data_IF_080925413718
#
_entry.id   IF_080925413718
#
_cell.length_a   1.000
_cell.length_b   1.000
_cell.length_c   1.000
_cell.angle_alpha   90.00
_cell.angle_beta   90.00
_cell.angle_gamma   90.00
#
_symmetry.space_group_name_H-M   'P 1'
#
loop_
_entity.id
_entity.type
_entity.pdbx_description
1 polymer ?
#
# COMPACT_ATOMS: atom_id res chain seq x y z
N UNK A 1 -3.39 29.06 -54.66
CA UNK A 1 -4.96 29.00 -54.07
C UNK A 1 -4.86 27.53 -53.17
N UNK A 2 -4.47 26.43 -53.92
CA UNK A 2 -4.18 25.02 -53.32
C UNK A 2 -2.58 24.93 -52.31
N UNK A 3 -1.41 25.86 -52.57
CA UNK A 3 -0.43 25.95 -51.84
C UNK A 3 -0.22 27.12 -50.67
N UNK A 4 -1.35 27.67 -50.49
CA UNK A 4 -1.88 28.86 -49.20
C UNK A 4 -2.86 27.52 -48.01
N UNK A 5 -3.44 27.18 -49.19
CA UNK A 5 -4.32 25.64 -48.08
C UNK A 5 -3.33 24.30 -47.10
N UNK A 6 -2.08 24.47 -48.11
CA UNK A 6 -1.39 23.48 -47.56
C UNK A 6 -0.76 23.92 -46.42
N UNK A 7 0.09 24.48 -46.55
CA UNK A 7 0.91 25.18 -45.35
C UNK A 7 -0.02 25.84 -44.28
N UNK A 8 -1.06 26.26 -44.20
CA UNK A 8 -2.19 26.56 -43.10
C UNK A 8 -2.45 25.01 -42.88
N UNK A 9 -2.64 24.07 -43.49
CA UNK A 9 -3.06 22.97 -42.71
C UNK A 9 -1.90 21.81 -41.99
N UNK A 10 -0.66 22.36 -42.69
CA UNK A 10 0.35 21.44 -41.98
C UNK A 10 1.04 22.73 -40.94
N UNK A 11 0.49 23.26 -40.53
CA UNK A 11 0.90 24.23 -39.27
C UNK A 11 -0.19 24.19 -38.61
N UNK A 12 -1.82 23.67 -38.62
CA UNK A 12 -2.52 23.14 -37.48
C UNK A 12 -2.42 22.02 -37.15
N UNK A 13 -2.08 21.02 -38.11
CA UNK A 13 -1.34 19.77 -37.76
C UNK A 13 -0.47 20.07 -36.49
N UNK A 14 0.58 20.85 -36.98
CA UNK A 14 1.56 21.17 -35.99
C UNK A 14 1.30 21.27 -34.45
N UNK A 15 0.26 22.05 -34.37
CA UNK A 15 -0.06 23.38 -33.29
C UNK A 15 -0.98 21.94 -32.70
N UNK A 16 -1.20 20.92 -33.14
CA UNK A 16 -2.20 20.00 -32.55
C UNK A 16 -1.40 19.18 -32.17
N UNK A 17 -0.52 18.29 -32.64
CA UNK A 17 0.49 17.42 -32.11
C UNK A 17 1.45 18.25 -30.69
N UNK A 18 1.49 19.10 -31.34
CA UNK A 18 2.38 20.01 -29.68
C UNK A 18 1.35 20.40 -28.50
N UNK A 19 0.16 20.80 -28.75
CA UNK A 19 -0.93 20.35 -27.34
C UNK A 19 -1.15 19.24 -26.88
N UNK A 20 -0.61 17.85 -27.87
CA UNK A 20 -1.18 16.90 -27.16
C UNK A 20 -0.13 16.08 -26.51
N UNK A 21 1.18 16.76 -26.04
CA UNK A 21 2.39 16.59 -25.05
C UNK A 21 2.24 16.72 -23.81
N UNK A 22 1.57 17.56 -23.53
CA UNK A 22 1.11 18.68 -22.29
C UNK A 22 0.25 18.67 -21.33
N UNK A 23 -1.01 17.46 -21.51
CA UNK A 23 -2.08 17.13 -20.91
C UNK A 23 -2.14 15.67 -20.05
N UNK A 24 -0.86 15.34 -19.55
CA UNK A 24 -1.38 14.72 -18.07
C UNK A 24 -0.83 15.83 -17.13
N UNK A 25 -1.33 16.50 -16.38
CA UNK A 25 -0.68 16.79 -14.90
C UNK A 25 -2.03 15.74 -14.13
N UNK A 26 -1.22 14.62 -13.90
CA UNK A 26 -1.70 13.85 -12.85
C UNK A 26 -1.22 14.20 -11.34
N UNK A 27 -2.56 14.59 -10.92
CA UNK A 27 -2.32 15.00 -9.93
C UNK A 27 -1.77 13.36 -8.91
N UNK A 28 -0.78 13.30 -9.09
CA UNK A 28 -0.02 12.43 -7.88
C UNK A 28 -0.45 12.64 -6.45
N UNK A 29 -1.32 11.72 -6.10
CA UNK A 29 -1.54 11.63 -4.77
C UNK A 29 -0.48 11.62 -4.41
N UNK A 30 -0.20 11.58 -3.22
CA UNK A 30 1.07 11.83 -2.82
C UNK A 30 0.66 10.95 -1.44
N UNK A 31 1.71 9.61 -1.25
CA UNK A 31 1.93 9.03 -0.35
C UNK A 31 1.97 9.87 1.01
N UNK A 32 2.14 9.41 2.11
CA UNK A 32 2.39 9.63 3.52
C UNK A 32 3.39 8.82 3.83
N UNK A 33 4.42 9.51 4.15
CA UNK A 33 5.82 8.60 4.82
C UNK A 33 5.57 8.32 5.93
N UNK A 34 5.24 7.31 6.47
CA UNK A 34 5.95 6.53 8.05
C UNK A 34 6.93 5.82 8.28
N UNK A 35 7.35 6.81 9.57
CA UNK A 35 8.62 6.80 9.85
C UNK A 35 8.85 5.08 10.67
N UNK A 36 8.20 4.48 10.72
CA UNK A 36 7.69 3.10 12.40
C UNK A 36 7.87 2.09 11.36
N UNK A 37 8.01 2.27 10.18
CA UNK A 37 7.82 1.04 9.05
C UNK A 37 9.04 0.30 9.13
N UNK A 38 9.26 -1.09 8.48
CA UNK A 38 10.69 -1.94 8.83
C UNK A 38 12.02 -1.41 7.89
N UNK A 39 13.16 -1.60 8.33
CA UNK A 39 14.15 -0.92 8.15
C UNK A 39 14.65 -1.68 6.75
N UNK A 40 14.29 -2.81 6.45
CA UNK A 40 14.51 -3.44 5.62
C UNK A 40 13.09 -3.81 4.81
N UNK A 41 12.86 -3.56 3.22
CA UNK A 41 11.62 -3.95 2.07
C UNK A 41 11.91 -5.59 2.09
N UNK A 42 12.30 -6.46 2.34
CA UNK A 42 12.68 -7.71 3.12
C UNK A 42 12.29 -8.14 4.27
N UNK A 43 11.56 -8.93 4.36
CA UNK A 43 10.88 -9.29 5.77
C UNK A 43 10.30 -10.52 6.02
N UNK A 44 10.80 -11.09 7.13
CA UNK A 44 10.03 -12.33 7.36
C UNK A 44 9.24 -12.29 8.37
N UNK A 45 8.20 -13.21 8.36
CA UNK A 45 6.90 -13.13 8.91
C UNK A 45 6.29 -14.16 9.16
N UNK A 46 5.68 -14.80 10.24
CA UNK A 46 5.00 -15.65 10.94
C UNK A 46 3.45 -15.90 10.81
N UNK A 47 2.81 -16.50 9.91
CA UNK A 47 1.39 -16.48 10.04
C UNK A 47 0.86 -17.08 11.43
N UNK A 48 -0.01 -16.95 12.23
CA UNK A 48 -0.38 -16.73 13.49
C UNK A 48 -1.77 -16.50 13.01
N UNK A 49 -2.39 -16.53 11.92
CA UNK A 49 -4.01 -15.97 11.94
C UNK A 49 -4.62 -17.32 11.37
N UNK A 50 -5.78 -17.36 12.41
CA UNK A 50 -6.81 -18.24 11.73
C UNK A 50 -7.06 -18.08 10.10
N UNK A 51 -7.46 -17.16 9.61
CA UNK A 51 -7.93 -16.69 8.27
C UNK A 51 -7.24 -17.13 7.13
N UNK A 52 -7.74 -17.78 6.61
CA UNK A 52 -6.96 -18.46 5.00
C UNK A 52 -6.56 -17.49 4.05
N UNK A 53 -6.57 -15.71 4.82
CA UNK A 53 -5.70 -14.47 3.64
C UNK A 53 -4.98 -14.57 3.33
N UNK A 54 -3.60 -15.00 4.72
CA UNK A 54 -2.48 -14.42 5.12
C UNK A 54 -1.71 -14.44 3.11
N UNK A 55 -1.44 -15.60 2.66
CA UNK A 55 -1.17 -16.06 1.75
C UNK A 55 -1.19 -14.81 -0.10
N UNK A 56 -2.42 -14.80 -0.14
CA UNK A 56 -3.04 -14.11 -0.83
C UNK A 56 -3.01 -12.21 -0.36
N UNK A 57 -2.60 -12.03 0.80
CA UNK A 57 -2.37 -10.20 1.39
C UNK A 57 -0.62 -10.37 1.14
N UNK A 58 -0.10 -11.07 1.26
CA UNK A 58 1.33 -11.27 1.12
C UNK A 58 2.21 -11.25 -0.61
N UNK A 59 1.88 -12.03 -1.35
CA UNK A 59 1.42 -11.66 -2.35
C UNK A 59 0.67 -10.21 -3.48
N UNK A 60 -0.11 -9.96 -2.87
CA UNK A 60 -0.23 -8.58 -3.39
C UNK A 60 0.52 -6.96 -3.09
N UNK A 61 1.40 -7.66 -2.05
CA UNK A 61 2.89 -7.06 -2.12
C UNK A 61 4.22 -7.66 -2.88
N UNK A 62 4.30 -8.61 -2.73
CA UNK A 62 5.06 -9.35 -3.59
C UNK A 62 5.23 -9.76 -4.94
N UNK A 63 3.97 -8.97 -5.63
CA UNK A 63 3.78 -8.95 -6.71
C UNK A 63 3.92 -7.63 -7.53
N UNK A 64 4.50 -6.73 -6.61
CA UNK A 64 4.51 -5.60 -7.39
C UNK A 64 5.95 -4.96 -7.59
N UNK A 65 6.17 -4.21 -8.17
CA UNK A 65 7.28 -3.66 -8.87
C UNK A 65 8.01 -2.72 -7.97
N UNK A 66 7.78 -3.40 -6.57
CA UNK A 66 9.04 -2.57 -5.51
C UNK A 66 9.73 -3.65 -4.78
N UNK A 67 10.66 -3.26 -3.60
CA UNK A 67 11.52 -3.80 -3.41
C UNK A 67 11.10 -4.94 -2.38
N UNK A 68 9.84 -4.68 -2.35
CA UNK A 68 9.07 -5.64 -0.50
C UNK A 68 9.25 -7.16 -1.42
N UNK A 69 9.87 -8.04 -0.39
CA UNK A 69 9.77 -9.30 -0.26
C UNK A 69 9.21 -9.64 1.24
N UNK A 70 7.74 -10.08 1.35
CA UNK A 70 7.52 -11.18 2.48
C UNK A 70 7.88 -12.37 2.22
N UNK A 71 8.62 -13.02 3.32
CA UNK A 71 8.50 -14.66 3.55
C UNK A 71 8.22 -14.64 4.34
N UNK A 72 7.10 -15.99 4.17
CA UNK A 72 6.37 -16.41 5.39
C UNK A 72 7.69 -17.79 6.68
N UNK A 73 7.35 -17.44 7.22
CA UNK A 73 8.94 -18.63 8.39
C UNK A 73 7.82 -18.87 9.45
N UNK A 74 8.47 -20.40 9.75
CA UNK A 74 8.07 -20.99 11.20
C UNK A 74 8.53 -19.84 12.54
N UNK A 75 7.85 -20.25 13.63
CA UNK A 75 8.29 -20.03 14.92
C UNK A 75 8.83 -18.47 15.80
N UNK A 76 9.15 -18.69 16.98
CA UNK A 76 8.86 -17.46 17.47
C UNK A 76 10.31 -16.50 17.37
N UNK A 77 10.46 -15.41 17.12
CA UNK A 77 11.15 -14.43 16.93
C UNK A 77 11.62 -13.43 15.54
N UNK A 78 10.11 -13.49 14.70
CA UNK A 78 10.38 -12.64 13.61
C UNK A 78 8.90 -11.83 13.53
N UNK A 79 8.82 -10.99 12.51
CA UNK A 79 7.43 -10.30 13.18
C UNK A 79 6.46 -11.55 12.67
N UNK A 80 5.15 -11.27 13.44
CA UNK A 80 4.00 -11.78 13.05
C UNK A 80 2.71 -11.12 13.02
N UNK A 81 1.73 -12.19 12.05
CA UNK A 81 0.57 -11.14 11.98
C UNK A 81 -0.19 -12.33 12.87
N UNK A 82 -1.46 -11.92 13.72
CA UNK A 82 -2.22 -12.43 14.95
C UNK A 82 -3.33 -11.91 14.87
N UNK A 83 -4.85 -12.80 14.89
CA UNK A 83 -6.02 -12.33 15.06
C UNK A 83 -6.94 -12.64 16.38
N UNK A 84 -7.40 -11.46 17.19
CA UNK A 84 -7.60 -11.65 18.41
C UNK A 84 -8.92 -11.02 19.08
N UNK A 85 -9.51 -10.94 19.73
CA UNK A 85 -10.86 -10.81 20.17
C UNK A 85 -10.19 -9.38 21.30
N UNK A 86 -10.15 -8.14 20.74
CA UNK A 86 -9.75 -7.07 20.99
C UNK A 86 -11.23 -5.97 21.19
N UNK A 87 -11.24 -5.14 22.62
CA UNK A 87 -12.40 -4.45 22.71
C UNK A 87 -12.69 -3.22 22.11
N UNK A 88 -11.32 -2.55 21.00
CA UNK A 88 -11.29 -1.45 20.32
C UNK A 88 -12.10 -1.66 18.96
N UNK A 89 -11.75 -0.38 18.59
CA UNK A 89 -13.16 -0.24 17.39
C UNK A 89 -12.24 -0.35 15.92
N UNK A 90 -11.09 -0.45 15.94
CA UNK A 90 -10.00 -0.75 14.62
C UNK A 90 -10.35 -2.16 13.78
N UNK A 91 -10.04 -2.49 12.88
CA UNK A 91 -9.85 -3.51 12.21
C UNK A 91 -8.65 -4.29 12.24
N UNK A 92 -7.68 -3.58 12.01
CA UNK A 92 -6.56 -4.16 11.99
C UNK A 92 -5.60 -3.24 12.47
N UNK A 93 -4.23 -3.11 13.47
CA UNK A 93 -3.35 -2.46 13.67
C UNK A 93 -1.68 -3.36 13.66
N UNK A 94 -1.12 -2.60 13.23
CA UNK A 94 0.37 -2.36 12.90
C UNK A 94 0.86 -1.69 14.18
N UNK A 95 1.77 -2.94 14.87
CA UNK A 95 2.65 -2.09 15.77
C UNK A 95 4.28 -2.80 15.60
N UNK A 96 4.75 -1.36 15.89
CA UNK A 96 6.47 -1.89 15.87
C UNK A 96 7.17 -2.28 17.11
N UNK A 97 7.78 -2.87 17.02
CA UNK A 97 8.48 -3.91 18.27
C UNK A 97 9.95 -3.61 18.60
N UNK A 98 10.41 -3.27 17.59
CA UNK A 98 12.13 -3.17 17.76
C UNK A 98 12.73 -2.02 16.84
N UNK A 99 12.33 -1.05 17.33
CA UNK A 99 12.49 0.07 16.34
C UNK A 99 13.99 0.94 16.63
N UNK A 100 14.60 1.33 15.59
CA UNK A 100 16.34 1.91 15.76
C UNK A 100 16.27 2.78 17.09
N UNK A 101 15.63 3.66 17.26
CA UNK A 101 15.86 4.43 18.41
C UNK A 101 14.45 4.21 19.37
N UNK A 102 14.67 4.77 20.64
CA UNK A 102 13.95 4.72 21.71
C UNK A 102 12.59 4.98 21.63
N UNK A 103 12.36 6.05 21.17
CA UNK A 103 10.70 6.54 20.32
C UNK A 103 10.23 6.29 19.21
N UNK A 104 11.94 6.54 18.55
CA UNK A 104 11.27 6.70 16.89
C UNK A 104 12.14 6.08 16.09
N UNK A 105 12.36 6.06 14.56
CA UNK A 105 12.90 5.60 14.13
C UNK A 105 12.14 4.04 12.80
N UNK A 106 13.02 3.66 12.16
CA UNK A 106 12.63 2.13 11.29
C UNK A 106 12.56 1.41 12.23
N UNK A 107 11.78 -0.16 12.09
CA UNK A 107 11.78 -0.97 13.06
C UNK A 107 12.63 -2.55 12.61
N UNK A 108 13.01 -2.98 13.39
CA UNK A 108 13.20 -4.81 12.57
C UNK A 108 12.85 -5.46 12.77
N UNK A 109 11.64 -5.53 13.93
CA UNK A 109 10.04 -6.67 13.45
C UNK A 109 9.19 -5.40 14.39
N UNK A 110 7.98 -6.32 13.76
CA UNK A 110 6.89 -5.48 13.96
C UNK A 110 5.55 -7.09 14.80
N UNK A 111 4.71 -6.12 14.67
CA UNK A 111 2.91 -7.11 14.73
C UNK A 111 2.03 -6.65 14.01
N UNK A 112 1.31 -7.26 13.53
CA UNK A 112 -0.26 -6.93 12.95
C UNK A 112 -1.18 -7.82 13.63
N UNK A 113 -2.02 -7.16 14.29
CA UNK A 113 -3.13 -7.48 15.46
C UNK A 113 -4.86 -7.26 13.84
N UNK A 114 -5.20 -8.37 14.10
CA UNK A 114 -6.60 -8.23 13.41
C UNK A 114 -7.74 -8.45 14.27
N UNK A 115 -8.58 -7.48 14.57
CA UNK A 115 -9.78 -7.50 15.43
C UNK A 115 -10.59 -8.41 15.03
N UNK A 116 -10.72 -9.49 15.54
CA UNK A 116 -12.18 -10.70 15.35
C UNK A 116 -12.92 -10.12 15.33
N UNK A 117 -13.37 -9.41 16.27
CA UNK A 117 -14.46 -8.70 17.06
C UNK A 117 -15.47 -8.12 15.81
N UNK A 118 -14.24 -7.05 14.92
CA UNK A 118 -14.94 -6.33 13.93
C UNK A 118 -15.05 -7.07 12.80
N UNK A 119 -14.16 -8.07 12.19
CA UNK A 119 -13.76 -9.18 11.36
C UNK A 119 -14.76 -10.04 11.15
N UNK A 120 -15.31 -11.06 12.20
CA UNK A 120 -15.95 -12.03 12.41
C UNK A 120 -17.37 -11.90 11.09
N UNK A 121 -17.58 -11.01 11.07
CA UNK A 121 -19.42 -10.89 9.78
C UNK A 121 -18.56 -10.43 8.51
N UNK A 122 -17.12 -9.98 8.14
CA UNK A 122 -16.68 -9.37 7.03
C UNK A 122 -16.24 -10.78 6.12
N UNK A 123 -16.31 -10.49 5.00
CA UNK A 123 -16.01 -11.19 3.90
C UNK A 123 -14.21 -11.37 3.75
N UNK A 124 -13.88 -12.53 3.44
CA UNK A 124 -12.02 -12.72 3.10
C UNK A 124 -11.37 -11.74 2.08
N UNK A 125 -12.25 -11.01 1.24
CA UNK A 125 -12.13 -10.14 0.15
C UNK A 125 -11.61 -8.65 1.49
N UNK A 126 -12.75 -8.51 2.20
CA UNK A 126 -12.40 -7.36 3.56
C UNK A 126 -11.18 -7.38 4.28
N UNK A 127 -11.34 -8.80 4.98
CA UNK A 127 -10.20 -9.29 5.89
C UNK A 127 -9.03 -9.05 4.73
N UNK A 128 -8.80 -9.80 3.91
CA UNK A 128 -7.31 -9.11 3.06
C UNK A 128 -6.93 -7.63 2.75
N UNK A 129 -7.73 -7.17 2.12
CA UNK A 129 -7.66 -5.25 2.07
C UNK A 129 -7.37 -5.19 3.62
N UNK A 130 -8.18 -5.09 4.26
CA UNK A 130 -7.29 -4.81 5.94
C UNK A 130 -5.79 -5.07 6.30
N UNK A 131 -5.77 -6.60 5.92
CA UNK A 131 -4.60 -6.43 6.00
C UNK A 131 -3.68 -6.61 5.18
N UNK A 132 -3.36 -6.12 4.05
CA UNK A 132 -2.81 -5.64 2.79
C UNK A 132 -2.25 -3.99 3.49
N UNK A 133 -3.47 -3.54 3.85
CA UNK A 133 -3.30 -2.25 4.51
C UNK A 133 -1.99 -2.11 5.55
N UNK A 134 -2.64 -2.89 6.40
CA UNK A 134 -1.62 -3.27 7.55
C UNK A 134 -0.24 -3.53 6.89
N UNK A 135 0.06 -4.30 6.05
CA UNK A 135 1.49 -4.84 5.98
C UNK A 135 1.95 -3.16 5.15
N UNK A 136 0.33 -2.45 4.78
CA UNK A 136 1.52 -1.07 3.79
C UNK A 136 2.50 -0.13 5.10
N UNK A 137 2.06 -0.05 6.56
CA UNK A 137 2.81 0.47 7.49
C UNK A 137 3.89 -0.14 7.58
N UNK A 138 4.38 -1.77 7.39
CA UNK A 138 5.32 -1.89 7.66
C UNK A 138 6.31 -2.11 6.10
N UNK A 139 6.02 -0.94 5.72
CA UNK A 139 6.73 -0.61 3.96
C UNK A 139 6.73 1.08 4.50
N UNK A 140 6.74 1.42 5.35
CA UNK A 140 6.99 2.73 5.56
C UNK A 140 5.43 4.08 4.92
N UNK A 141 4.37 3.13 4.49
CA UNK A 141 3.23 4.07 4.00
C UNK A 141 2.31 4.63 5.47
N UNK A 142 1.60 6.21 5.57
CA UNK A 142 1.16 6.33 6.62
C UNK A 142 -0.38 6.01 6.06
N UNK A 143 -1.49 6.46 7.21
CA UNK A 143 -2.95 6.48 6.55
C UNK A 143 -2.91 7.51 6.04
N UNK A 144 -4.28 7.40 4.82
CA UNK A 144 -4.99 8.60 4.53
C UNK A 144 -4.31 9.55 3.60
N UNK A 145 -3.60 9.11 2.39
CA UNK A 145 -2.84 9.83 1.50
C UNK A 145 -3.92 10.84 0.76
N UNK A 146 -3.81 12.07 0.34
CA UNK A 146 -4.75 12.71 -0.44
C UNK A 146 -4.94 12.17 -1.19
N UNK A 147 -4.60 10.57 -1.72
CA UNK A 147 -5.24 9.79 -3.12
C UNK A 147 -6.36 9.32 -3.02
N UNK A 148 -7.18 9.90 -1.33
CA UNK A 148 -8.61 9.47 -1.23
C UNK A 148 -8.60 7.68 -1.32
N UNK A 149 -9.53 7.34 -2.10
CA UNK A 149 -9.99 6.13 -1.89
C UNK A 149 -9.52 4.74 -3.21
N UNK A 150 -8.27 6.00 -3.17
CA UNK A 150 -7.17 4.69 -4.23
C UNK A 150 -6.17 4.56 -3.79
N UNK A 151 -5.82 4.83 -2.65
CA UNK A 151 -4.65 3.98 -2.03
C UNK A 151 -5.22 3.62 -1.17
N UNK A 152 -4.60 1.74 -0.68
CA UNK A 152 -4.54 0.86 0.19
C UNK A 152 -4.57 0.82 1.56
N UNK A 153 -4.09 2.56 1.90
CA UNK A 153 -3.87 3.00 3.24
C UNK A 153 -4.79 4.14 3.39
N UNK A 154 -5.70 4.14 2.37
CA UNK A 154 -6.92 4.79 3.04
C UNK A 154 -8.08 4.02 3.82
N UNK A 155 -8.66 5.17 5.06
CA UNK A 155 -9.53 4.66 6.10
C UNK A 155 -11.25 4.51 4.91
N UNK A 156 -11.41 5.49 3.85
CA UNK A 156 -12.64 5.30 3.12
C UNK A 156 -12.39 4.48 2.05
N UNK A 157 -11.21 3.68 1.58
CA UNK A 157 -11.57 2.76 0.31
C UNK A 157 -12.69 1.54 0.55
N UNK A 158 -12.74 1.50 -0.71
CA UNK A 158 -14.20 0.12 -0.82
C UNK A 158 -12.98 -0.91 -0.22
N UNK A 159 -13.22 -1.81 1.00
CA UNK A 159 -12.53 -2.74 1.65
C UNK A 159 -13.01 -4.07 0.75
N UNK A 160 -14.10 -4.12 0.03
CA UNK A 160 -14.75 -5.25 -0.94
C UNK A 160 -13.72 -5.39 -2.50
N UNK A 161 -13.41 -4.25 -2.39
CA UNK A 161 -12.69 -3.79 -3.84
C UNK A 161 -11.17 -4.03 -3.89
N UNK A 162 -10.97 -2.80 -3.21
CA UNK A 162 -9.71 -2.62 -3.63
C UNK A 162 -8.34 -3.66 -2.28
N UNK A 163 -8.26 -4.67 -2.64
CA UNK A 163 -7.51 -5.45 -2.05
C UNK A 163 -5.73 -5.26 -2.61
N UNK A 164 -4.71 -4.57 -2.98
CA UNK A 164 -3.54 -4.37 -3.39
C UNK A 164 -3.89 -2.86 -3.49
N UNK A 165 -2.17 -2.51 -3.36
CA UNK A 165 -1.14 -1.70 -3.55
C UNK A 165 -1.54 -0.93 -4.65
N UNK A 166 -1.90 0.34 -4.76
CA UNK A 166 -2.09 0.96 -6.18
C UNK A 166 -0.44 1.98 -6.73
N UNK A 167 -0.98 2.31 -7.57
CA UNK A 167 0.33 3.07 -8.19
C UNK A 167 0.81 4.14 -7.24
N UNK A 168 0.13 5.09 -5.99
CA UNK A 168 0.72 5.69 -5.05
C UNK A 168 1.14 5.21 -4.23
N UNK A 169 0.68 3.72 -3.87
CA UNK A 169 1.43 2.85 -2.65
C UNK A 169 2.78 2.40 -3.03
N UNK A 170 2.66 2.11 -4.47
CA UNK A 170 3.94 1.67 -5.10
C UNK A 170 5.01 2.42 -5.11
N UNK A 171 4.59 3.90 -5.39
CA UNK A 171 5.52 4.60 -5.42
C UNK A 171 6.32 5.20 -4.00
N UNK A 172 5.41 5.11 -2.82
CA UNK A 172 5.71 5.53 -1.67
C UNK A 172 6.75 4.58 -1.18
N UNK A 173 6.50 3.10 -1.74
CA UNK A 173 7.36 2.27 -0.92
C UNK A 173 8.90 2.65 -1.71
N UNK A 174 8.98 3.16 -3.13
CA UNK A 174 9.84 3.03 -3.84
C UNK A 174 10.63 3.97 -3.53
N UNK A 175 9.61 5.25 -2.54
CA UNK A 175 10.57 6.39 -2.45
C UNK A 175 11.41 6.08 -1.13
N UNK A 176 10.61 5.03 0.02
CA UNK A 176 11.02 4.70 1.08
C UNK A 176 12.36 3.34 1.09
N UNK A 177 12.67 3.28 0.50
CA UNK A 177 13.57 1.95 0.05
C UNK A 177 14.68 2.11 -1.35
#
# INVERSE_FOLDING_TARGET
>A
MKDRIFKAMASLISCLLLTSIFTSVAYGAQYIYFEAGSVSPAVEVENRLSYGIFNNSIDAWNSTSTPVAITQVPGSGHSYLIDGQFSDDWYGLYTSLSRQYVFWGRTKKFKIELNRNNLVNESDTFRKSVLVHELGHAFCLGDNPSSGNSSIMNYTRDRNYLTWPTGDDIAGVNAAY
#
